data_IF_673750442816
#
_entry.id   IF_673750442816
#
_cell.length_a   1.000
_cell.length_b   1.000
_cell.length_c   1.000
_cell.angle_alpha   90.00
_cell.angle_beta   90.00
_cell.angle_gamma   90.00
#
_symmetry.space_group_name_H-M   'P 1'
#
loop_
_entity.id
_entity.type
_entity.pdbx_description
1 polymer ?
#
# COMPACT_ATOMS: atom_id res chain seq x y z
N UNK A 1 5.12 17.46 -11.52
CA UNK A 1 5.17 16.79 -10.00
C UNK A 1 6.29 16.27 -9.46
N UNK A 2 6.11 16.53 -7.88
CA UNK A 2 7.53 15.96 -7.47
C UNK A 2 7.50 14.43 -7.58
N UNK A 3 9.25 14.12 -8.07
CA UNK A 3 9.66 13.16 -7.73
C UNK A 3 9.04 12.23 -6.56
N UNK A 4 8.10 11.41 -6.91
CA UNK A 4 8.40 10.57 -5.24
C UNK A 4 8.74 9.49 -5.16
N UNK A 5 9.89 9.64 -4.48
CA UNK A 5 10.82 8.88 -4.30
C UNK A 5 10.52 8.05 -3.25
N UNK A 6 10.35 6.80 -3.03
CA UNK A 6 9.89 5.73 -2.48
C UNK A 6 11.33 5.05 -2.08
N UNK A 7 11.39 4.37 -0.38
CA UNK A 7 12.32 3.56 0.07
C UNK A 7 12.23 2.33 -0.56
N UNK A 8 13.24 1.14 -0.69
CA UNK A 8 13.41 0.11 -0.94
C UNK A 8 11.76 -0.97 -0.51
N UNK A 9 12.03 -0.55 0.74
CA UNK A 9 10.51 -1.61 1.24
C UNK A 9 9.38 -1.17 0.60
N UNK A 10 9.03 0.68 0.71
CA UNK A 10 7.88 0.85 -0.06
C UNK A 10 7.58 0.56 -1.05
N UNK A 11 8.81 0.54 -2.08
CA UNK A 11 8.33 0.14 -3.32
C UNK A 11 8.05 -1.30 -3.20
N UNK A 12 8.67 -2.51 -2.45
CA UNK A 12 8.82 -3.64 -2.47
C UNK A 12 7.19 -3.54 -1.74
N UNK A 13 6.43 -2.84 -1.15
CA UNK A 13 5.66 -3.12 -0.52
C UNK A 13 4.24 -2.61 -1.33
N UNK A 14 4.30 -1.40 -2.29
CA UNK A 14 3.69 -1.06 -3.07
C UNK A 14 4.02 -2.18 -4.44
N UNK A 15 4.67 -2.94 -4.98
CA UNK A 15 4.79 -4.23 -5.55
C UNK A 15 4.18 -4.91 -5.03
N UNK A 16 3.89 -5.56 -3.88
CA UNK A 16 3.42 -6.25 -3.17
C UNK A 16 1.43 -6.01 -3.28
N UNK A 17 0.95 -4.74 -2.66
CA UNK A 17 -0.34 -4.56 -3.45
C UNK A 17 -0.52 -4.67 -4.76
N UNK A 18 -0.13 -4.44 -5.43
CA UNK A 18 -0.34 -3.84 -7.15
C UNK A 18 -0.09 -5.57 -7.77
N UNK A 19 0.40 -6.75 -7.46
CA UNK A 19 0.57 -7.48 -7.56
C UNK A 19 -0.49 -9.12 -7.14
N UNK A 20 -0.80 -8.51 -5.71
CA UNK A 20 -2.40 -8.32 -5.11
C UNK A 20 -3.68 -9.15 -5.72
N UNK A 21 -3.69 -8.09 -7.02
CA UNK A 21 -4.66 -7.68 -8.30
C UNK A 21 -5.82 -7.31 -7.59
N UNK A 22 -6.25 -6.69 -6.46
CA UNK A 22 -6.98 -6.03 -5.94
C UNK A 22 -8.12 -5.44 -7.37
N UNK A 23 -9.38 -5.67 -6.85
CA UNK A 23 -10.60 -4.91 -7.94
C UNK A 23 -10.32 -3.73 -7.69
N UNK A 24 -10.45 -2.35 -8.77
CA UNK A 24 -10.23 -1.03 -8.38
C UNK A 24 -10.89 -0.19 -7.54
N UNK A 25 -12.08 -0.85 -6.73
CA UNK A 25 -12.99 -0.45 -5.85
C UNK A 25 -12.50 -1.28 -3.99
N UNK A 26 -11.77 -2.43 -4.36
CA UNK A 26 -11.46 -3.58 -3.24
C UNK A 26 -10.55 -2.49 -2.27
N UNK A 27 -11.52 -2.51 -1.52
CA UNK A 27 -10.72 -2.42 0.15
C UNK A 27 -10.07 -3.73 0.70
N UNK A 28 -9.23 -4.34 0.86
CA UNK A 28 -8.10 -4.63 1.78
C UNK A 28 -7.62 -4.71 2.98
N UNK A 29 -7.36 -5.96 3.80
CA UNK A 29 -6.75 -5.26 5.37
C UNK A 29 -5.30 -5.78 4.80
N UNK A 30 -4.20 -5.18 5.91
CA UNK A 30 -2.97 -5.66 6.09
C UNK A 30 -2.77 -7.09 5.65
N UNK A 31 -3.61 -7.77 6.31
CA UNK A 31 -2.86 -9.39 6.29
C UNK A 31 -3.54 -10.34 4.59
N UNK A 32 -4.18 -9.40 3.94
CA UNK A 32 -4.33 -9.58 2.39
C UNK A 32 -2.84 -9.60 1.70
N UNK A 33 -2.52 -8.82 1.92
CA UNK A 33 -1.10 -8.46 1.09
C UNK A 33 0.17 -9.14 1.68
N UNK A 34 0.79 -10.06 0.95
CA UNK A 34 1.88 -10.74 1.70
C UNK A 34 3.03 -9.50 2.88
N UNK A 35 3.52 -10.32 3.31
CA UNK A 35 4.66 -9.67 4.66
C UNK A 35 4.92 -10.77 5.75
N UNK A 36 6.46 -10.68 6.16
CA UNK A 36 7.08 -11.44 7.48
C UNK A 36 6.62 -11.11 8.73
N UNK A 37 5.69 -9.46 8.97
CA UNK A 37 5.63 -9.24 9.86
C UNK A 37 4.07 -8.33 9.81
N UNK A 38 3.09 -8.31 10.79
CA UNK A 38 1.72 -7.45 10.48
C UNK A 38 2.25 -6.23 10.93
N UNK A 39 2.78 -5.51 12.00
CA UNK A 39 3.15 -4.15 12.18
C UNK A 39 4.17 -3.45 11.15
N UNK A 40 5.02 -4.34 11.00
CA UNK A 40 5.93 -3.54 9.83
C UNK A 40 4.97 -3.30 8.21
N UNK A 41 3.73 -4.18 7.79
CA UNK A 41 3.42 -4.45 6.99
C UNK A 41 2.15 -3.01 7.14
N UNK A 42 1.52 -3.05 8.48
CA UNK A 42 0.75 -1.71 8.72
C UNK A 42 1.32 -0.49 8.82
N UNK A 43 3.01 -0.29 8.95
CA UNK A 43 3.55 0.81 9.01
C UNK A 43 3.73 1.32 7.53
N UNK A 44 4.34 0.36 6.39
CA UNK A 44 4.63 0.56 5.28
C UNK A 44 3.13 0.81 4.78
N UNK A 45 1.95 0.35 4.70
CA UNK A 45 0.87 0.77 3.67
C UNK A 45 0.43 2.17 4.99
N UNK A 46 0.61 2.79 6.05
CA UNK A 46 0.32 4.05 6.21
C UNK A 46 1.81 5.01 5.34
N UNK A 47 2.63 4.66 5.35
CA UNK A 47 3.75 5.61 4.39
C UNK A 47 3.39 5.88 2.80
N UNK A 48 2.98 4.59 2.38
CA UNK A 48 2.62 4.92 0.87
C UNK A 48 0.82 5.70 0.97
N UNK A 49 0.26 5.48 1.87
CA UNK A 49 -1.12 6.02 2.19
C UNK A 49 -0.87 7.74 2.26
N UNK A 50 0.34 8.32 2.85
CA UNK A 50 0.84 9.71 3.45
C UNK A 50 1.13 9.93 1.69
N UNK A 51 1.80 8.82 0.97
CA UNK A 51 1.88 9.35 -0.62
C UNK A 51 0.91 9.44 -1.56
N UNK A 52 -0.14 9.53 -0.95
CA UNK A 52 -0.95 9.16 -2.14
C UNK A 52 -1.41 7.78 -2.65
N UNK A 53 -0.57 7.26 -2.71
CA UNK A 53 -0.40 5.90 -3.10
C UNK A 53 -1.56 4.50 -3.15
N UNK A 54 -2.11 5.11 -1.72
CA UNK A 54 -3.32 4.02 -1.22
C UNK A 54 -3.97 4.94 -0.41
N UNK A 55 -5.35 4.56 -0.28
CA UNK A 55 -5.86 5.21 1.04
C UNK A 55 -6.24 4.34 1.81
N UNK A 56 -6.60 5.11 3.33
CA UNK A 56 -7.42 4.31 4.44
C UNK A 56 -8.11 4.57 4.94
N UNK A 57 -8.88 4.13 5.83
CA UNK A 57 -9.87 4.08 6.59
C UNK A 57 -10.24 3.33 7.71
N UNK A 58 -11.11 3.82 8.29
CA UNK A 58 -10.87 3.16 9.66
C UNK A 58 -12.35 2.26 9.83
N UNK A 59 -12.17 0.86 10.67
CA UNK A 59 -13.36 0.20 10.62
C UNK A 59 -14.17 0.68 11.68
N UNK A 60 -15.67 0.78 11.58
CA UNK A 60 -16.28 0.90 13.40
C UNK A 60 -15.88 0.18 14.43
N UNK A 61 -15.48 -1.17 13.90
CA UNK A 61 -15.68 -2.34 14.60
C UNK A 61 -14.22 -3.05 15.13
N UNK A 62 -13.47 -2.03 14.75
CA UNK A 62 -12.08 -3.03 14.73
C UNK A 62 -11.05 -1.82 14.76
N UNK A 63 -9.80 -2.13 15.65
CA UNK A 63 -8.57 -0.96 15.71
C UNK A 63 -7.92 -1.28 14.15
N UNK A 64 -8.23 -2.02 13.40
CA UNK A 64 -7.29 -2.23 12.25
C UNK A 64 -7.85 -1.73 10.53
N UNK A 65 -7.00 -0.92 10.34
CA UNK A 65 -7.31 0.18 8.97
C UNK A 65 -7.70 -0.91 7.64
N UNK A 66 -8.32 -0.70 6.99
CA UNK A 66 -8.92 -1.09 5.82
C UNK A 66 -8.10 -0.30 4.74
N UNK A 67 -7.40 -0.75 3.47
CA UNK A 67 -6.31 0.10 2.42
C UNK A 67 -7.28 -0.08 0.85
N UNK A 68 -7.04 0.77 0.24
CA UNK A 68 -7.44 0.61 -1.09
C UNK A 68 -6.48 1.30 -1.91
N UNK A 69 -5.59 0.74 -2.84
CA UNK A 69 -4.55 1.44 -3.89
C UNK A 69 -5.17 2.40 -4.67
N UNK A 70 -4.69 3.36 -4.75
CA UNK A 70 -5.06 4.50 -5.71
C UNK A 70 -4.79 4.41 -7.00
N UNK A 71 -5.61 5.06 -8.17
CA UNK A 71 -5.10 5.32 -9.55
C UNK A 71 -3.44 5.38 -9.54
N UNK A 72 -3.32 7.05 -8.73
CA UNK A 72 -1.80 6.71 -8.59
C UNK A 72 -0.99 5.90 -8.30
N UNK A 73 -1.55 5.39 -7.08
CA UNK A 73 -0.47 3.71 -6.84
C UNK A 73 -0.82 2.45 -7.65
N UNK A 74 -1.35 2.58 -8.62
CA UNK A 74 -1.56 1.67 -9.70
C UNK A 74 -0.86 2.27 -11.11
N UNK A 75 -0.47 3.27 -11.55
CA UNK A 75 0.33 3.81 -12.70
C UNK A 75 1.79 3.96 -12.01
N UNK A 76 2.64 4.19 -10.46
CA UNK A 76 3.38 3.80 -9.92
C UNK A 76 4.30 2.79 -10.42
N UNK A 77 4.67 3.17 -11.26
CA UNK A 77 6.06 1.93 -11.31
C UNK A 77 7.32 2.11 -10.33
N UNK A 78 7.07 1.01 -9.53
CA UNK A 78 7.88 0.90 -8.02
C UNK A 78 8.85 0.66 -9.09
N UNK A 79 10.05 1.66 -8.81
CA UNK A 79 11.36 2.07 -9.35
C UNK A 79 12.30 1.25 -8.96
N UNK A 80 12.62 0.29 -9.89
CA UNK A 80 13.28 -1.04 -9.97
C UNK A 80 15.21 -0.63 -10.07
N UNK A 81 15.10 -0.16 -8.99
CA UNK A 81 16.71 0.13 -8.97
C UNK A 81 16.68 -1.41 -8.19
N UNK A 82 17.37 -2.51 -8.72
CA UNK A 82 17.81 -3.50 -8.41
C UNK A 82 19.66 -3.60 -8.82
#
# INVERSE_FOLDING_TARGET
MADLKLTPNQAWMLGQVQRAGFDPDEWFRPMDVGGHDANDVSSLLAALCRKGLIERRHRPASTAFLYHLTPAGRDHVADREL
#
